data_IF_349566824117
#
_entry.id   IF_349566824117
#
_cell.length_a   1.000
_cell.length_b   1.000
_cell.length_c   1.000
_cell.angle_alpha   90.00
_cell.angle_beta   90.00
_cell.angle_gamma   90.00
#
_symmetry.space_group_name_H-M   'P 1'
#
loop_
_entity.id
_entity.type
_entity.pdbx_description
1 polymer ?
#
# COMPACT_ATOMS: atom_id res chain seq x y z
N UNK A 1 4.95 -0.70 -17.52
CA UNK A 1 4.49 -1.84 -16.04
C UNK A 1 4.26 -0.27 -15.62
N UNK A 2 3.40 0.35 -14.75
CA UNK A 2 2.91 1.09 -13.99
C UNK A 2 3.42 0.55 -12.55
N UNK A 3 4.23 1.15 -11.47
CA UNK A 3 4.73 -0.37 -10.91
C UNK A 3 3.53 -0.95 -9.71
N UNK A 4 4.44 -2.15 -9.41
CA UNK A 4 3.32 -2.75 -7.90
C UNK A 4 3.95 -1.55 -7.01
N UNK A 5 2.14 -1.80 -6.13
CA UNK A 5 2.08 -1.21 -4.70
C UNK A 5 2.61 -2.96 -3.78
N UNK A 6 2.82 -2.69 -2.46
CA UNK A 6 2.96 -3.79 -1.69
C UNK A 6 3.07 -3.69 -0.09
N UNK A 7 1.92 -3.62 0.77
CA UNK A 7 1.32 -3.64 1.77
C UNK A 7 2.81 -4.45 2.82
N UNK A 8 3.10 -3.15 3.88
CA UNK A 8 4.44 -3.97 4.38
C UNK A 8 4.22 -3.67 5.96
N UNK A 9 4.88 -4.40 6.95
CA UNK A 9 4.67 -3.60 7.97
C UNK A 9 6.25 -3.79 8.68
N UNK A 10 6.40 -2.77 9.10
CA UNK A 10 7.50 -1.89 9.81
C UNK A 10 7.29 -0.65 10.36
N UNK A 11 8.11 -1.33 11.86
CA UNK A 11 8.26 -0.12 12.84
C UNK A 11 8.52 1.16 12.85
N UNK A 12 10.21 0.70 12.59
CA UNK A 12 10.65 2.53 12.34
C UNK A 12 9.73 3.45 10.99
N UNK A 13 9.26 2.31 9.86
CA UNK A 13 8.41 3.24 9.35
C UNK A 13 7.51 4.16 9.94
N UNK A 14 6.46 3.02 10.42
CA UNK A 14 5.27 3.59 11.77
C UNK A 14 5.99 4.70 12.34
N UNK A 15 7.06 4.21 13.32
CA UNK A 15 7.35 5.36 14.29
C UNK A 15 7.71 6.67 13.11
N UNK A 16 8.14 6.67 12.60
CA UNK A 16 8.54 7.77 12.04
C UNK A 16 7.56 8.67 11.46
N UNK A 17 6.80 8.10 10.75
CA UNK A 17 5.27 8.40 9.90
C UNK A 17 4.42 9.20 11.51
N UNK A 18 4.45 8.53 12.56
CA UNK A 18 4.09 8.87 13.39
C UNK A 18 4.39 10.21 14.01
N UNK A 19 6.06 10.15 14.09
CA UNK A 19 6.78 11.38 14.38
C UNK A 19 6.47 12.53 13.83
N UNK A 20 6.63 12.34 12.54
CA UNK A 20 6.43 13.51 11.57
C UNK A 20 5.13 14.17 11.47
N UNK A 21 3.88 13.40 11.75
CA UNK A 21 2.74 14.00 12.15
C UNK A 21 2.27 14.46 13.30
N UNK A 22 3.49 14.22 14.18
CA UNK A 22 3.48 15.08 15.74
C UNK A 22 4.18 16.24 15.68
N UNK A 23 5.24 16.27 15.11
CA UNK A 23 5.87 17.26 14.58
C UNK A 23 5.31 18.53 13.75
N UNK A 24 3.85 18.54 13.37
CA UNK A 24 3.65 19.29 12.22
C UNK A 24 2.07 19.67 12.98
N UNK A 25 1.59 18.76 14.01
CA UNK A 25 0.45 18.86 14.78
C UNK A 25 0.34 18.30 16.19
N UNK A 26 0.01 19.03 17.16
CA UNK A 26 0.21 18.49 18.51
C UNK A 26 -1.00 17.27 18.93
N UNK A 27 -2.29 17.94 18.39
CA UNK A 27 -3.02 16.75 18.28
C UNK A 27 -3.90 16.61 17.21
N UNK A 28 -3.38 16.05 16.13
CA UNK A 28 -3.86 15.95 15.12
C UNK A 28 -4.85 15.06 14.89
N UNK A 29 -5.88 15.90 13.95
CA UNK A 29 -7.37 14.98 13.51
C UNK A 29 -7.52 15.07 12.33
N UNK A 30 -8.10 14.17 11.93
CA UNK A 30 -8.42 13.78 10.56
C UNK A 30 -7.18 12.88 9.78
N UNK A 31 -7.14 13.07 8.38
CA UNK A 31 -6.36 12.21 7.04
C UNK A 31 -5.25 12.83 7.47
N UNK A 32 -4.31 12.05 7.31
CA UNK A 32 -2.68 12.43 7.25
C UNK A 32 -2.04 10.93 6.69
N UNK A 33 -1.28 11.42 5.60
CA UNK A 33 -1.01 10.93 4.61
C UNK A 33 0.92 11.18 4.23
N UNK A 34 1.71 9.72 4.92
CA UNK A 34 2.75 10.57 5.02
C UNK A 34 3.90 9.94 3.89
N UNK A 35 4.56 10.32 2.70
CA UNK A 35 5.21 10.03 1.99
C UNK A 35 6.72 9.68 2.63
N UNK A 36 7.46 8.53 2.16
CA UNK A 36 8.72 8.22 2.42
C UNK A 36 9.63 7.60 1.88
N UNK A 37 10.91 8.20 1.60
CA UNK A 37 11.77 7.60 1.07
C UNK A 37 13.12 7.00 1.81
N UNK A 38 14.16 6.29 1.51
CA UNK A 38 14.97 5.42 2.02
C UNK A 38 16.28 6.51 1.73
N UNK A 39 16.75 6.97 2.75
CA UNK A 39 18.49 7.13 2.19
C UNK A 39 20.02 6.43 1.94
N UNK A 40 20.77 6.77 1.86
CA UNK A 40 21.84 6.08 1.43
C UNK A 40 22.16 4.91 2.56
N UNK A 41 22.00 5.14 3.76
CA UNK A 41 22.29 4.39 5.03
C UNK A 41 20.73 3.37 5.46
N UNK A 42 19.73 3.39 4.49
CA UNK A 42 18.20 2.91 4.45
C UNK A 42 17.73 2.97 5.32
N UNK A 43 17.57 4.12 6.20
CA UNK A 43 17.01 5.06 7.23
C UNK A 43 15.46 5.72 6.33
N UNK A 44 14.38 5.43 6.97
CA UNK A 44 13.24 6.29 5.92
C UNK A 44 13.05 7.59 6.67
N UNK A 45 13.02 8.48 5.60
CA UNK A 45 12.66 10.09 5.83
C UNK A 45 11.43 10.06 4.95
N UNK A 46 10.86 11.11 5.99
CA UNK A 46 9.65 11.11 5.18
C UNK A 46 10.26 12.94 4.66
N UNK A 47 8.99 12.56 3.03
CA UNK A 47 9.33 13.66 1.93
C UNK A 47 8.12 14.54 1.96
N UNK A 48 7.13 13.86 2.30
CA UNK A 48 5.78 14.79 2.75
C UNK A 48 4.86 14.24 3.30
N UNK A 49 3.95 15.18 3.94
CA UNK A 49 2.76 15.26 4.72
C UNK A 49 1.35 15.66 3.39
N UNK A 50 0.64 14.90 3.35
CA UNK A 50 -0.57 14.94 2.89
C UNK A 50 -1.50 15.01 3.97
N UNK A 51 -2.18 16.28 4.22
CA UNK A 51 -2.98 16.59 5.09
C UNK A 51 -4.47 16.86 4.43
N UNK A 52 -5.61 16.12 4.80
CA UNK A 52 -6.90 15.89 4.13
C UNK A 52 -6.37 15.13 2.97
N UNK A 53 -6.08 14.37 2.60
CA UNK A 53 -6.30 13.26 1.58
C UNK A 53 -5.80 12.08 1.44
N UNK A 54 -6.08 11.00 1.23
CA UNK A 54 -5.42 9.67 0.73
C UNK A 54 -4.75 9.36 -0.01
N UNK A 55 -3.56 9.08 -0.01
CA UNK A 55 -3.08 7.78 -1.28
C UNK A 55 -3.94 7.80 -2.27
N UNK A 56 -3.30 7.62 -3.60
CA UNK A 56 -4.06 6.90 -4.71
C UNK A 56 -3.99 5.68 -4.05
N UNK A 57 -3.75 5.12 -3.00
CA UNK A 57 -3.85 3.28 -2.77
C UNK A 57 -4.75 3.44 -1.90
N UNK A 58 -5.84 4.22 -1.59
CA UNK A 58 -6.97 4.40 -0.92
C UNK A 58 -8.22 3.10 -1.11
N UNK A 59 -8.46 2.82 -2.81
CA UNK A 59 -8.77 2.47 -3.56
C UNK A 59 -8.13 0.40 -3.36
N UNK A 60 -6.67 0.27 -3.40
CA UNK A 60 -6.39 -0.83 -2.56
C UNK A 60 -6.49 -1.08 -1.53
N UNK A 61 -6.05 -0.65 -0.43
CA UNK A 61 -6.73 -0.98 0.88
C UNK A 61 -8.49 -1.22 1.20
N UNK A 62 -9.19 -0.29 0.19
CA UNK A 62 -11.04 -0.55 0.07
C UNK A 62 -11.03 -2.21 -0.33
N UNK A 63 -10.20 -2.36 -1.46
CA UNK A 63 -10.26 -3.44 -1.87
C UNK A 63 -9.63 -4.94 -0.86
N UNK A 64 -8.49 -4.85 -0.67
CA UNK A 64 -8.45 -5.43 0.83
C UNK A 64 -8.74 -5.41 2.05
N UNK A 65 -9.98 -4.74 2.25
CA UNK A 65 -11.14 -4.85 3.23
C UNK A 65 -10.92 -3.79 4.07
N UNK A 66 -9.91 -2.82 4.27
CA UNK A 66 -9.99 -1.31 5.29
C UNK A 66 -10.44 -0.46 4.35
N UNK A 67 -11.73 -0.09 4.13
CA UNK A 67 -12.60 0.99 3.45
C UNK A 67 -12.01 2.42 4.46
N UNK A 68 -10.88 2.63 4.65
CA UNK A 68 -10.89 4.03 5.02
C UNK A 68 -11.20 5.48 4.73
N UNK A 69 -12.01 5.38 3.53
CA UNK A 69 -12.98 6.45 2.64
C UNK A 69 -14.36 6.62 3.77
N UNK A 70 -14.60 5.34 3.80
CA UNK A 70 -16.12 4.74 5.30
C UNK A 70 -16.04 5.47 6.14
N UNK A 71 -15.13 4.76 6.92
CA UNK A 71 -14.22 5.27 8.12
C UNK A 71 -14.24 6.85 7.74
N UNK A 72 -13.58 7.61 7.88
CA UNK A 72 -13.63 9.10 7.49
C UNK A 72 -14.77 9.39 7.59
N UNK A 73 -15.95 9.08 7.08
CA UNK A 73 -16.90 9.73 6.65
C UNK A 73 -18.23 9.48 8.35
N UNK A 74 -17.76 7.76 8.82
CA UNK A 74 -18.24 7.93 10.02
C UNK A 74 -17.95 8.22 11.07
N UNK A 75 -16.55 9.08 10.83
CA UNK A 75 -15.60 9.69 12.01
C UNK A 75 -16.22 11.12 11.72
N UNK A 76 -16.32 11.59 10.98
CA UNK A 76 -16.83 12.71 10.11
C UNK A 76 -18.34 13.51 10.72
N UNK A 77 -19.07 12.71 10.54
CA UNK A 77 -20.75 12.31 11.23
C UNK A 77 -20.90 12.02 13.16
N UNK A 78 -19.70 11.60 13.79
CA UNK A 78 -19.84 10.67 14.79
C UNK A 78 -20.43 9.52 14.99
N UNK A 79 -20.84 8.94 13.32
CA UNK A 79 -21.31 7.49 13.76
C UNK A 79 -20.66 6.67 14.49
N UNK A 80 -21.15 5.13 14.56
CA UNK A 80 -20.14 3.81 14.93
C UNK A 80 -18.98 3.75 13.75
N UNK A 81 -17.90 3.15 14.22
CA UNK A 81 -16.95 2.82 12.98
C UNK A 81 -16.48 1.62 12.68
N UNK A 82 -16.56 0.60 11.55
CA UNK A 82 -16.30 -0.55 11.68
C UNK A 82 -15.11 -0.86 12.53
N UNK A 83 -16.05 -2.52 13.16
CA UNK A 83 -14.64 -3.11 14.47
C UNK A 83 -13.57 -3.39 13.63
N UNK A 84 -12.35 -2.79 13.87
CA UNK A 84 -10.97 -3.39 13.60
C UNK A 84 -10.30 -3.72 14.68
N UNK A 85 -9.77 -5.16 14.20
CA UNK A 85 -8.65 -6.02 15.14
C UNK A 85 -7.80 -4.98 15.58
N UNK A 86 -7.37 -4.53 15.14
CA UNK A 86 -5.90 -4.01 15.38
C UNK A 86 -5.95 -2.08 14.35
N UNK A 87 -5.73 -1.38 15.19
CA UNK A 87 -5.56 0.22 14.51
C UNK A 87 -4.23 0.32 14.32
N UNK A 88 -3.27 -0.02 14.17
CA UNK A 88 -1.51 0.10 13.77
C UNK A 88 -1.94 -1.22 12.88
N UNK A 89 -1.52 -0.87 11.30
CA UNK A 89 -1.14 -1.95 10.92
C UNK A 89 -2.74 -3.34 10.43
N UNK A 90 -3.95 -2.79 10.47
CA UNK A 90 -4.36 -3.46 9.76
C UNK A 90 -4.81 -4.72 9.12
N UNK A 91 -4.22 -4.08 7.76
CA UNK A 91 -4.06 -5.17 6.76
C UNK A 91 -2.36 -5.62 6.71
N UNK A 92 -2.94 -7.19 6.38
CA UNK A 92 -1.79 -8.05 6.26
C UNK A 92 -0.11 -7.47 5.20
N UNK A 93 0.63 -7.38 5.71
CA UNK A 93 1.58 -7.33 4.79
C UNK A 93 1.30 -8.40 3.81
N UNK A 94 2.55 -7.97 2.42
CA UNK A 94 2.75 -9.02 1.17
C UNK A 94 1.49 -9.18 0.47
N UNK A 95 0.02 -8.12 0.85
CA UNK A 95 -0.60 -8.24 -0.54
C UNK A 95 -0.02 -7.30 -1.91
N UNK A 96 -0.15 -7.22 -2.86
CA UNK A 96 0.34 -6.79 -3.76
C UNK A 96 -1.12 -6.08 -5.06
N UNK A 97 -0.67 -4.71 -5.22
CA UNK A 97 -1.81 -4.10 -5.98
C UNK A 97 -1.17 -3.64 -7.18
N UNK A 98 -1.44 -4.47 -8.12
CA UNK A 98 -0.81 -4.47 -9.67
C UNK A 98 -1.88 -3.17 -10.11
N UNK A 99 -1.47 -2.29 -11.26
CA UNK A 99 -2.18 -1.24 -12.13
C UNK A 99 -1.29 -1.06 -13.31
N UNK A 100 -2.16 -0.84 -14.10
CA UNK A 100 -1.90 -1.10 -15.60
C UNK A 100 -2.76 0.73 -16.59
N UNK A 101 -1.98 1.24 -17.30
CA UNK A 101 -2.82 1.96 -18.28
C UNK A 101 -3.58 1.38 -18.96
N UNK A 102 -4.82 1.40 -18.69
CA UNK A 102 -6.03 0.89 -19.61
C UNK A 102 -6.31 -0.93 -18.98
N UNK A 103 -5.98 -0.92 -17.87
CA UNK A 103 -6.19 -2.42 -17.14
C UNK A 103 -7.00 -1.71 -16.06
N UNK A 104 -7.78 -2.71 -15.65
CA UNK A 104 -8.73 -3.17 -14.13
C UNK A 104 -7.26 -3.36 -13.22
N UNK A 105 -7.36 -2.43 -12.10
CA UNK A 105 -6.27 -3.38 -11.42
C UNK A 105 -6.70 -4.37 -10.57
N UNK A 106 -5.25 -5.02 -9.89
CA UNK A 106 -5.72 -6.40 -9.68
C UNK A 106 -5.04 -6.78 -8.45
N UNK A 107 -6.04 -7.09 -7.06
CA UNK A 107 -5.45 -7.50 -5.75
C UNK A 107 -4.52 -9.31 -5.74
N UNK A 108 -3.55 -9.47 -5.15
CA UNK A 108 -2.63 -10.47 -5.25
C UNK A 108 -1.98 -10.83 -4.21
N UNK A 109 -1.22 -11.29 -3.86
CA UNK A 109 -0.19 -11.53 -2.88
C UNK A 109 1.12 -12.01 -3.72
N UNK A 110 1.79 -11.82 -2.72
CA UNK A 110 3.69 -12.27 -3.13
C UNK A 110 3.40 -13.88 -3.81
N UNK A 111 3.07 -14.49 -2.98
CA UNK A 111 3.43 -15.96 -3.49
C UNK A 111 2.58 -16.37 -4.80
N UNK A 112 1.41 -15.75 -5.11
CA UNK A 112 0.81 -16.09 -6.27
C UNK A 112 1.53 -15.20 -7.48
N UNK A 113 1.88 -14.39 -7.09
CA UNK A 113 2.98 -13.24 -8.06
C UNK A 113 3.69 -14.09 -8.24
N UNK A 114 5.19 -14.79 -7.47
CA UNK A 114 6.04 -15.14 -7.95
C UNK A 114 5.73 -16.68 -8.27
N UNK A 115 4.87 -17.16 -8.25
CA UNK A 115 4.08 -18.23 -8.85
C UNK A 115 3.64 -18.18 -10.91
N UNK A 116 2.98 -16.61 -10.49
CA UNK A 116 3.26 -16.50 -11.82
C UNK A 116 4.01 -16.19 -12.52
N UNK A 117 5.16 -15.80 -12.18
CA UNK A 117 6.54 -15.37 -12.57
C UNK A 117 6.96 -16.59 -13.01
N UNK A 118 7.21 -17.55 -12.42
CA UNK A 118 8.03 -19.11 -12.76
C UNK A 118 7.15 -19.46 -14.09
N UNK A 119 5.83 -19.33 -13.84
CA UNK A 119 4.95 -19.94 -14.85
C UNK A 119 5.61 -19.18 -16.27
N UNK A 120 5.42 -17.91 -16.21
CA UNK A 120 5.58 -16.84 -17.52
C UNK A 120 6.95 -17.23 -18.06
N UNK A 121 7.76 -17.50 -16.58
CA UNK A 121 9.62 -17.60 -17.73
C UNK A 121 9.90 -19.10 -18.02
N UNK A 122 8.34 -20.24 -17.39
CA UNK A 122 8.89 -21.58 -18.52
C UNK A 122 8.08 -21.34 -19.43
N UNK A 123 7.14 -20.68 -19.94
CA UNK A 123 6.15 -20.28 -20.93
C UNK A 123 7.47 -19.57 -21.82
N UNK A 124 8.37 -18.45 -21.85
CA UNK A 124 8.98 -17.88 -22.58
C UNK A 124 10.14 -18.92 -23.25
N UNK A 125 10.64 -19.69 -21.96
CA UNK A 125 11.53 -20.97 -22.41
C UNK A 125 11.45 -21.90 -23.15
N UNK A 126 9.66 -22.22 -23.29
CA UNK A 126 9.51 -23.28 -24.17
C UNK A 126 9.62 -22.43 -25.96
N UNK A 127 8.82 -21.28 -25.76
CA UNK A 127 8.38 -20.50 -27.22
C UNK A 127 10.08 -20.57 -27.66
N UNK A 128 11.25 -19.46 -26.69
CA UNK A 128 12.43 -19.82 -27.49
C UNK A 128 13.01 -21.05 -28.18
N UNK A 129 12.93 -22.62 -27.69
CA UNK A 129 13.28 -23.64 -27.95
C UNK A 129 12.64 -23.89 -29.26
N UNK A 130 11.27 -23.12 -29.68
CA UNK A 130 10.36 -23.40 -31.02
C UNK A 130 10.57 -22.73 -32.34
N UNK A 131 11.29 -21.45 -31.76
CA UNK A 131 11.70 -20.65 -32.85
C UNK A 131 13.31 -20.44 -33.13
N UNK A 132 13.50 -21.24 -34.28
CA UNK A 132 14.99 -21.01 -34.84
C UNK A 132 15.75 -19.89 -35.22
N UNK A 133 17.18 -19.53 -34.26
CA UNK A 133 17.36 -18.14 -34.96
C UNK A 133 18.16 -17.84 -36.21
#
# INVERSE_FOLDING_TARGET
ITGAAVTVTDEQVDEISHRAIMAVDAEPHGIFSVDLTYDSDGLPNPTEINIGRFFTTHLFFTAAGLNMPEIAIHLAFGEEQPALERTINPLEPGLVWIRGVDKEPMLTNLDALKLTNCELQRRIARIRQVVPA
#
